data_IF_174109694732
#
_entry.id   IF_174109694732
#
_cell.length_a   1.000
_cell.length_b   1.000
_cell.length_c   1.000
_cell.angle_alpha   90.00
_cell.angle_beta   90.00
_cell.angle_gamma   90.00
#
_symmetry.space_group_name_H-M   'P 1'
#
loop_
_entity.id
_entity.type
_entity.pdbx_description
1 polymer ?
#
# COMPACT_ATOMS: atom_id res chain seq x y z
N UNK A 1 3.82 -15.08 -13.09
CA UNK A 1 3.22 -14.91 -12.01
C UNK A 1 3.71 -13.17 -11.57
N UNK A 2 2.90 -12.72 -10.83
CA UNK A 2 3.16 -10.87 -10.79
C UNK A 2 3.19 -10.88 -9.42
N UNK A 3 4.99 -10.33 -8.88
CA UNK A 3 5.95 -10.13 -8.04
C UNK A 3 5.60 -8.90 -7.64
N UNK A 4 5.65 -7.82 -8.55
CA UNK A 4 5.41 -6.33 -8.34
C UNK A 4 4.68 -5.68 -9.40
N UNK A 5 3.79 -4.65 -8.77
CA UNK A 5 3.47 -3.60 -9.83
C UNK A 5 3.56 -2.43 -9.34
N UNK A 6 3.68 -1.34 -10.19
CA UNK A 6 3.68 0.15 -9.70
C UNK A 6 2.40 1.07 -10.02
N UNK A 7 1.68 1.36 -8.90
CA UNK A 7 0.95 2.23 -9.41
C UNK A 7 0.42 3.45 -9.04
N UNK A 8 0.60 4.29 -10.13
CA UNK A 8 0.71 5.70 -10.22
C UNK A 8 -0.78 6.39 -9.31
N UNK A 9 -0.34 6.60 -8.09
CA UNK A 9 -1.48 7.58 -7.41
C UNK A 9 -1.10 9.32 -7.58
N UNK A 10 -2.16 10.04 -7.35
CA UNK A 10 -2.20 11.33 -7.06
C UNK A 10 -1.73 11.86 -6.31
N UNK A 11 -1.61 10.85 -5.28
CA UNK A 11 -0.83 11.20 -3.58
C UNK A 11 -0.41 9.84 -3.19
N UNK A 12 0.59 9.80 -2.94
CA UNK A 12 1.21 8.85 -2.92
C UNK A 12 0.96 8.28 -1.14
N UNK A 13 1.22 9.89 -0.23
CA UNK A 13 1.10 9.79 1.03
C UNK A 13 0.01 9.04 1.54
N UNK A 14 -1.57 10.13 1.19
CA UNK A 14 -2.73 9.64 0.96
C UNK A 14 -3.29 7.60 1.34
N UNK A 15 -2.24 7.84 -0.69
CA UNK A 15 -2.38 6.10 -0.39
C UNK A 15 -1.65 5.25 0.52
N UNK A 16 -0.56 5.81 1.30
CA UNK A 16 -0.05 4.72 2.24
C UNK A 16 -0.93 5.04 3.29
N UNK A 17 -1.08 5.86 3.88
CA UNK A 17 -1.87 5.72 5.34
C UNK A 17 -3.02 4.92 4.82
N UNK A 18 -4.06 5.28 3.67
CA UNK A 18 -5.49 4.14 3.55
C UNK A 18 -4.77 2.45 3.58
N UNK A 19 -3.90 2.58 2.58
CA UNK A 19 -3.28 1.11 2.34
C UNK A 19 -2.82 0.51 3.92
N UNK A 20 -1.85 1.16 4.86
CA UNK A 20 -1.26 0.84 6.01
C UNK A 20 -2.70 0.26 6.86
N UNK A 21 -3.90 1.78 6.62
CA UNK A 21 -4.94 1.51 7.93
C UNK A 21 -5.87 0.24 7.53
N UNK A 22 -5.76 -0.43 6.35
CA UNK A 22 -6.37 -1.72 5.63
C UNK A 22 -5.93 -2.75 5.97
N UNK A 23 -4.41 -2.63 5.37
CA UNK A 23 -3.46 -3.50 5.47
C UNK A 23 -3.22 -4.31 7.18
N UNK A 24 -2.78 -2.94 8.23
CA UNK A 24 -2.68 -3.45 9.49
C UNK A 24 -3.69 -4.55 10.27
N UNK A 25 -5.09 -4.35 10.26
CA UNK A 25 -5.90 -5.68 10.48
C UNK A 25 -5.23 -6.90 10.36
N UNK A 26 -4.70 -7.11 8.57
CA UNK A 26 -4.98 -8.35 7.78
C UNK A 26 -2.85 -8.67 8.68
N UNK A 27 -2.21 -8.17 9.34
CA UNK A 27 -0.92 -8.44 9.68
C UNK A 27 -0.38 -7.61 8.88
N UNK A 28 -0.24 -7.30 7.89
CA UNK A 28 0.37 -6.73 6.46
C UNK A 28 0.89 -4.98 7.09
N UNK A 29 2.11 -5.18 6.24
CA UNK A 29 2.53 -3.01 6.54
C UNK A 29 3.15 -3.04 5.26
N UNK A 30 2.84 -1.79 4.20
CA UNK A 30 3.88 -1.45 3.04
C UNK A 30 5.27 -1.51 3.43
N UNK A 31 5.84 -2.15 3.06
CA UNK A 31 7.01 -2.54 2.65
C UNK A 31 7.58 -0.95 1.61
N UNK A 32 8.44 -0.26 2.37
CA UNK A 32 8.94 0.88 1.96
C UNK A 32 10.18 1.03 0.45
#
# INVERSE_FOLDING_TARGET
MLDHISLGVRDATVSKRFYDAVLQPLGYSCLS
#
